data_IF_068044280965
#
_entry.id   IF_068044280965
#
_cell.length_a   1.000
_cell.length_b   1.000
_cell.length_c   1.000
_cell.angle_alpha   90.00
_cell.angle_beta   90.00
_cell.angle_gamma   90.00
#
_symmetry.space_group_name_H-M   'P 1'
#
loop_
_entity.id
_entity.type
_entity.pdbx_description
1 polymer ?
#
# COMPACT_ATOMS: atom_id res chain seq x y z
N UNK A 1 -0.24 18.36 -45.14
CA UNK A 1 0.65 17.36 -44.62
C UNK A 1 1.30 17.80 -43.02
N UNK A 2 1.18 18.96 -42.67
CA UNK A 2 1.91 18.96 -41.50
C UNK A 2 0.79 18.92 -40.25
N UNK A 3 -0.64 19.35 -40.54
CA UNK A 3 -1.40 18.50 -39.38
C UNK A 3 -1.41 17.23 -38.74
N UNK A 4 -1.53 16.10 -40.11
CA UNK A 4 -1.30 14.93 -40.51
C UNK A 4 0.06 14.24 -39.54
N UNK A 5 0.90 15.00 -39.39
CA UNK A 5 2.13 14.29 -39.02
C UNK A 5 1.84 15.21 -37.49
N UNK A 6 1.66 15.84 -37.02
CA UNK A 6 1.25 16.53 -35.43
C UNK A 6 0.00 15.47 -34.85
N UNK A 7 -0.67 14.83 -35.59
CA UNK A 7 -1.80 14.37 -35.21
C UNK A 7 -1.00 12.68 -34.74
N UNK A 8 0.01 12.13 -36.30
CA UNK A 8 0.32 11.12 -35.65
C UNK A 8 1.70 11.36 -34.26
N UNK A 9 2.56 12.40 -34.30
CA UNK A 9 3.33 12.54 -33.32
C UNK A 9 2.12 12.27 -32.00
N UNK A 10 1.40 13.34 -31.65
CA UNK A 10 0.36 13.09 -30.56
C UNK A 10 -0.34 11.76 -30.48
N UNK A 11 -0.51 11.23 -31.35
CA UNK A 11 -0.69 9.99 -31.54
C UNK A 11 -0.04 8.73 -30.52
N UNK A 12 1.59 8.90 -31.15
CA UNK A 12 2.15 7.86 -30.83
C UNK A 12 2.92 7.98 -29.83
N UNK A 13 3.25 9.48 -29.24
CA UNK A 13 3.33 10.07 -27.73
C UNK A 13 1.96 9.62 -26.62
N UNK A 14 0.82 9.42 -26.99
CA UNK A 14 -0.54 8.63 -26.77
C UNK A 14 0.02 7.22 -26.42
N UNK A 15 0.03 6.53 -27.65
CA UNK A 15 0.54 5.58 -27.37
C UNK A 15 1.46 4.69 -26.39
N UNK A 16 2.29 5.58 -26.57
CA UNK A 16 3.96 5.44 -26.05
C UNK A 16 3.42 5.80 -24.10
N UNK A 17 3.04 6.34 -24.28
CA UNK A 17 2.17 6.89 -22.78
C UNK A 17 1.45 5.67 -22.15
N UNK A 18 1.11 5.04 -22.70
CA UNK A 18 -0.12 3.87 -23.10
C UNK A 18 0.62 2.28 -22.72
N UNK A 19 1.81 2.07 -22.81
CA UNK A 19 2.74 1.51 -22.65
C UNK A 19 3.53 0.97 -21.78
N UNK A 20 3.95 2.17 -20.69
CA UNK A 20 4.84 1.96 -19.88
C UNK A 20 4.12 0.98 -18.73
N UNK A 21 5.38 0.19 -18.37
CA UNK A 21 4.74 -0.79 -16.73
C UNK A 21 5.32 0.76 -16.27
N UNK A 22 4.59 0.30 -14.80
CA UNK A 22 4.79 1.02 -13.70
C UNK A 22 5.05 0.64 -12.36
N UNK A 23 6.17 0.48 -11.75
CA UNK A 23 6.83 0.13 -10.24
C UNK A 23 5.98 0.81 -9.27
N UNK A 24 5.14 0.69 -8.48
CA UNK A 24 4.32 1.69 -7.51
C UNK A 24 4.72 0.62 -6.24
N UNK A 25 5.45 0.99 -5.23
CA UNK A 25 6.31 0.73 -3.90
C UNK A 25 4.84 1.39 -3.11
N UNK A 26 4.60 0.89 -2.06
CA UNK A 26 4.26 1.37 -0.78
C UNK A 26 4.75 0.76 0.46
N UNK A 27 5.58 1.94 0.76
CA UNK A 27 6.72 1.93 1.87
C UNK A 27 5.72 1.40 3.26
N UNK A 28 6.42 1.57 4.49
CA UNK A 28 6.02 1.03 5.77
C UNK A 28 5.36 2.65 6.41
N UNK A 29 4.19 2.13 6.36
CA UNK A 29 3.41 3.27 7.05
C UNK A 29 2.71 3.49 7.92
N UNK A 30 2.50 2.20 9.22
CA UNK A 30 1.79 1.96 9.93
C UNK A 30 0.85 2.46 10.20
N UNK A 31 0.11 3.38 11.33
CA UNK A 31 -1.29 4.14 11.03
C UNK A 31 -1.77 5.13 10.15
N UNK A 32 -0.89 5.23 9.51
CA UNK A 32 -0.38 6.15 7.86
C UNK A 32 -1.56 5.51 6.71
N UNK A 33 -1.81 4.36 6.70
CA UNK A 33 -2.09 3.59 5.70
C UNK A 33 -3.38 4.50 4.88
N UNK A 34 -4.34 5.41 5.44
CA UNK A 34 -4.84 6.51 4.61
C UNK A 34 -4.41 7.13 4.10
N UNK A 35 -3.08 7.94 4.57
CA UNK A 35 -2.32 8.93 3.30
C UNK A 35 -1.76 7.98 2.49
N UNK A 36 -1.62 6.71 2.57
CA UNK A 36 -0.84 5.99 1.24
C UNK A 36 -2.41 5.77 0.26
N UNK A 37 -3.40 5.28 1.34
CA UNK A 37 -4.35 5.03 0.12
C UNK A 37 -4.72 6.55 -0.93
N UNK A 38 -4.82 7.52 -0.13
CA UNK A 38 -5.14 8.76 -0.59
C UNK A 38 -4.08 9.27 -1.66
N UNK A 39 -2.85 8.72 -1.48
CA UNK A 39 -2.23 9.08 -2.98
C UNK A 39 -1.99 8.25 -3.65
N UNK A 40 -2.50 6.81 -3.57
CA UNK A 40 -2.79 6.21 -4.69
C UNK A 40 -3.56 6.17 -5.27
N UNK A 41 -4.64 7.02 -4.47
CA UNK A 41 -6.58 7.26 -5.01
C UNK A 41 -5.95 8.38 -6.29
N UNK A 42 -4.69 9.30 -5.92
CA UNK A 42 -4.72 10.28 -6.70
C UNK A 42 -4.24 9.80 -8.11
N UNK A 43 -3.20 8.58 -7.76
CA UNK A 43 -2.93 8.23 -9.52
C UNK A 43 -3.77 7.62 -9.90
N UNK A 44 -4.60 6.72 -9.58
CA UNK A 44 -5.97 5.76 -9.71
C UNK A 44 -6.68 6.44 -10.77
N UNK A 45 -6.63 8.21 -10.44
CA UNK A 45 -7.62 9.02 -11.00
C UNK A 45 -6.82 9.76 -12.24
N UNK A 46 -5.88 10.12 -11.88
CA UNK A 46 -4.93 11.17 -12.63
C UNK A 46 -3.98 10.60 -13.39
N UNK A 47 -4.06 9.58 -13.58
CA UNK A 47 -2.69 8.49 -14.68
C UNK A 47 -3.33 7.59 -14.85
N UNK A 48 -2.94 6.85 -16.72
CA UNK A 48 -3.70 6.13 -17.26
C UNK A 48 -2.76 5.13 -17.16
N UNK A 49 -2.65 4.27 -16.13
CA UNK A 49 -1.59 3.48 -15.82
C UNK A 49 -2.93 1.56 -15.73
N UNK A 50 -1.99 1.38 -17.24
CA UNK A 50 -2.84 0.08 -17.90
C UNK A 50 -1.92 -1.52 -17.26
N UNK A 51 -0.46 -0.77 -16.91
CA UNK A 51 0.29 -2.63 -16.56
C UNK A 51 1.06 -1.63 -15.57
N UNK A 52 1.32 -2.35 -14.36
CA UNK A 52 1.70 -1.94 -12.76
C UNK A 52 2.17 -3.41 -12.36
N UNK A 53 3.01 -3.25 -11.48
CA UNK A 53 3.61 -4.40 -10.26
C UNK A 53 3.20 -3.16 -9.16
N UNK A 54 2.66 -3.59 -8.12
CA UNK A 54 2.45 -3.06 -6.29
C UNK A 54 3.75 -4.00 -5.62
N UNK A 55 4.27 -3.12 -5.08
CA UNK A 55 4.90 -3.76 -3.49
C UNK A 55 4.66 -3.14 -2.67
N UNK A 56 3.61 -3.87 -1.48
CA UNK A 56 3.79 -3.18 -0.45
C UNK A 56 4.54 -4.03 1.20
N UNK A 57 4.57 -2.59 2.04
CA UNK A 57 4.87 -3.21 3.31
C UNK A 57 4.50 -3.06 4.30
N UNK A 58 4.27 -3.62 5.43
CA UNK A 58 3.57 -3.67 6.56
C UNK A 58 1.81 -2.87 6.05
N UNK A 59 2.00 -2.12 6.47
CA UNK A 59 0.35 -1.17 6.24
C UNK A 59 0.32 -0.25 4.72
N UNK A 60 1.32 -0.58 3.85
CA UNK A 60 1.43 0.01 2.50
C UNK A 60 1.21 -1.34 2.01
N UNK A 61 0.94 -2.43 2.47
CA UNK A 61 0.36 -3.87 1.72
C UNK A 61 -0.83 -3.88 1.86
N UNK A 62 -1.78 -2.99 2.77
CA UNK A 62 -3.17 -3.28 2.33
C UNK A 62 -3.66 -2.35 2.03
N UNK A 63 -2.68 -0.93 1.91
CA UNK A 63 -3.12 0.17 0.78
C UNK A 63 -3.16 -0.47 -0.52
N UNK A 64 -1.80 -1.30 -0.59
CA UNK A 64 -1.78 -2.06 -2.27
C UNK A 64 -2.85 -2.77 -2.70
N UNK A 65 -3.72 -3.73 -1.98
CA UNK A 65 -4.53 -4.72 -2.22
C UNK A 65 -5.75 -3.62 -2.60
N UNK A 66 -5.83 -2.68 -2.03
CA UNK A 66 -7.21 -1.73 -1.92
C UNK A 66 -6.68 -1.10 -3.06
N UNK A 67 -6.01 -0.39 -3.67
CA UNK A 67 -5.67 0.11 -4.59
C UNK A 67 -6.21 -0.70 -5.73
N UNK A 68 -5.45 -2.03 -6.00
CA UNK A 68 -5.65 -3.29 -6.98
C UNK A 68 -7.29 -3.42 -6.73
N UNK A 69 -8.36 -3.75 -5.72
CA UNK A 69 -9.34 -4.00 -6.17
C UNK A 69 -10.60 -3.16 -6.14
N UNK A 70 -10.29 -1.67 -5.62
CA UNK A 70 -11.09 -0.77 -5.76
C UNK A 70 -10.47 0.05 -6.81
N UNK A 71 -12.33 -0.03 -7.50
CA UNK A 71 -12.31 0.81 -9.13
C UNK A 71 -11.95 2.42 -8.33
N UNK A 72 -12.31 2.97 -7.54
CA UNK A 72 -12.36 4.20 -7.15
C UNK A 72 -12.05 3.97 -5.72
N UNK A 73 -10.73 5.24 -5.85
CA UNK A 73 -10.50 5.52 -4.26
C UNK A 73 -10.50 7.36 -4.03
N UNK A 74 -11.40 7.95 -4.79
CA UNK A 74 -11.25 8.98 -4.47
C UNK A 74 -12.13 9.72 -3.13
N UNK A 75 -13.12 8.77 -2.74
CA UNK A 75 -14.11 9.01 -1.50
C UNK A 75 -13.42 8.58 -0.57
N UNK A 76 -12.38 9.15 0.21
CA UNK A 76 -11.98 8.49 1.63
C UNK A 76 -13.26 7.87 2.50
N UNK A 77 -14.74 8.09 2.20
CA UNK A 77 -15.53 8.04 3.58
C UNK A 77 -16.61 6.39 3.05
N UNK A 78 -16.35 6.42 1.42
CA UNK A 78 -16.62 4.78 1.24
C UNK A 78 -15.35 3.72 1.27
N UNK A 79 -14.36 4.38 1.37
CA UNK A 79 -13.27 3.51 1.73
C UNK A 79 -13.22 3.08 3.55
N UNK A 80 -13.11 4.21 3.95
CA UNK A 80 -13.42 3.74 5.72
C UNK A 80 -14.63 2.91 5.84
N UNK A 81 -15.92 3.58 4.89
CA UNK A 81 -17.16 2.63 5.38
C UNK A 81 -17.19 1.01 4.88
N UNK A 82 -16.41 0.47 3.83
CA UNK A 82 -16.02 -0.42 3.53
C UNK A 82 -15.12 -1.17 4.48
N UNK A 83 -13.88 -0.70 5.21
CA UNK A 83 -12.83 -1.67 5.66
C UNK A 83 -12.83 -1.30 7.27
N UNK A 84 -13.47 -0.56 7.64
CA UNK A 84 -13.75 -0.25 8.81
C UNK A 84 -15.32 -0.23 9.74
N UNK A 85 -15.84 -0.36 8.46
CA UNK A 85 -17.67 -0.25 8.86
C UNK A 85 -18.39 0.96 10.04
N UNK A 86 -17.40 1.06 10.99
CA UNK A 86 -17.89 1.92 12.21
C UNK A 86 -17.04 3.24 12.01
N UNK A 87 -18.24 4.33 12.15
CA UNK A 87 -17.61 5.57 12.30
C UNK A 87 -17.04 6.19 13.84
N UNK A 88 -17.36 5.44 14.73
CA UNK A 88 -16.54 5.91 16.18
C UNK A 88 -15.72 5.02 16.60
N UNK A 89 -15.51 4.27 15.59
CA UNK A 89 -14.04 2.87 15.86
C UNK A 89 -12.80 3.97 15.96
N UNK A 90 -12.09 3.41 17.16
CA UNK A 90 -10.58 4.30 17.48
C UNK A 90 -9.66 3.26 17.37
N UNK A 91 -8.77 3.57 16.50
CA UNK A 91 -7.40 2.81 16.63
C UNK A 91 -6.29 3.82 17.70
N UNK A 92 -5.97 2.76 18.57
CA UNK A 92 -4.56 2.88 19.08
C UNK A 92 -3.94 1.94 19.07
N UNK A 93 -2.59 2.55 18.73
CA UNK A 93 -1.63 1.46 18.42
C UNK A 93 -1.19 0.39 19.37
N UNK A 94 -1.11 1.00 20.77
CA UNK A 94 -0.61 -0.06 21.74
C UNK A 94 -1.84 -0.76 22.52
N UNK A 95 -2.70 -0.79 22.24
CA UNK A 95 -4.08 -1.36 22.45
C UNK A 95 -4.67 -1.99 21.88
N UNK A 96 -5.24 -1.70 20.31
CA UNK A 96 -6.21 -2.74 20.17
C UNK A 96 -5.93 -3.03 18.42
N UNK A 97 -4.30 -2.90 18.12
CA UNK A 97 -3.68 -3.03 16.61
C UNK A 97 -3.99 -4.35 16.20
N UNK A 98 -3.94 -5.60 17.10
CA UNK A 98 -4.87 -7.01 17.08
C UNK A 98 -6.09 -6.80 16.08
N UNK A 99 -6.90 -6.28 16.98
CA UNK A 99 -8.09 -5.99 16.72
C UNK A 99 -8.35 -5.47 15.56
N UNK A 100 -8.05 -4.18 15.13
CA UNK A 100 -8.33 -3.48 14.07
C UNK A 100 -7.60 -4.41 12.69
N UNK A 101 -6.59 -5.35 12.72
CA UNK A 101 -5.61 -6.37 11.85
C UNK A 101 -6.86 -6.89 11.48
N UNK A 102 -8.06 -7.75 12.31
CA UNK A 102 -8.82 -8.62 12.16
C UNK A 102 -10.12 -7.90 11.93
N UNK A 103 -10.82 -6.56 12.20
CA UNK A 103 -11.65 -6.40 11.27
C UNK A 103 -11.46 -5.78 9.93
N UNK A 104 -10.41 -5.63 9.61
CA UNK A 104 -9.80 -5.39 8.39
C UNK A 104 -9.80 -6.56 7.77
N UNK A 105 -9.00 -7.63 8.38
CA UNK A 105 -9.55 -8.99 7.45
C UNK A 105 -10.43 -9.44 6.52
N UNK A 106 -11.39 -9.74 7.84
CA UNK A 106 -13.02 -9.89 7.85
C UNK A 106 -13.37 -9.16 6.82
N UNK A 107 -13.60 -7.73 6.94
CA UNK A 107 -14.27 -6.85 5.90
C UNK A 107 -13.69 -7.14 4.29
N UNK A 108 -12.60 -7.01 4.26
CA UNK A 108 -11.72 -7.45 2.75
C UNK A 108 -12.03 -8.43 2.56
N UNK A 109 -11.93 -9.55 3.36
CA UNK A 109 -12.75 -10.98 2.93
C UNK A 109 -14.22 -11.08 1.81
N UNK A 110 -15.35 -10.25 3.04
CA UNK A 110 -16.58 -10.10 2.38
C UNK A 110 -16.49 -9.27 1.18
N UNK A 111 -15.77 -8.34 1.54
CA UNK A 111 -15.72 -7.15 0.08
C UNK A 111 -15.27 -8.09 -1.29
N UNK A 112 -14.06 -8.16 -1.03
CA UNK A 112 -13.69 -8.76 -2.42
C UNK A 112 -13.18 -10.74 -2.40
N UNK A 113 -14.73 -11.48 -1.70
CA UNK A 113 -15.02 -12.27 -1.73
C UNK A 113 -14.91 -13.30 -3.00
N UNK A 114 -15.24 -12.86 -3.99
CA UNK A 114 -15.34 -13.43 -5.56
C UNK A 114 -14.20 -12.70 -6.77
N UNK A 115 -13.34 -12.44 -6.05
CA UNK A 115 -11.79 -11.83 -6.68
C UNK A 115 -10.84 -13.14 -6.93
N UNK A 116 -10.29 -13.45 -8.05
CA UNK A 116 -8.93 -14.10 -8.26
C UNK A 116 -7.80 -13.53 -7.96
N UNK A 117 -7.03 -14.00 -7.61
CA UNK A 117 -5.80 -13.61 -6.55
C UNK A 117 -4.81 -14.10 -7.47
N UNK A 118 -4.66 -15.13 -8.17
CA UNK A 118 -3.34 -16.14 -8.65
C UNK A 118 -2.59 -15.87 -9.48
N UNK A 119 -3.15 -14.52 -10.32
CA UNK A 119 -2.02 -13.37 -11.53
C UNK A 119 -2.05 -11.86 -10.79
N UNK A 120 -3.08 -11.95 -9.54
CA UNK A 120 -2.90 -10.15 -9.17
C UNK A 120 -1.38 -9.62 -9.40
N UNK A 121 -0.68 -8.48 -10.14
CA UNK A 121 0.16 -7.50 -9.52
C UNK A 121 0.60 -7.06 -8.33
N UNK A 122 0.38 -7.73 -7.54
CA UNK A 122 0.61 -7.62 -5.96
C UNK A 122 2.00 -8.22 -5.53
N UNK A 123 2.75 -8.05 -4.85
CA UNK A 123 3.84 -8.37 -4.05
C UNK A 123 3.94 -7.90 -2.39
N UNK A 124 4.03 -8.59 -1.35
CA UNK A 124 4.42 -8.20 -0.19
C UNK A 124 5.65 -8.86 0.45
N UNK A 125 6.31 -7.54 1.09
CA UNK A 125 7.54 -7.62 1.14
C UNK A 125 7.31 -8.13 3.53
N UNK A 126 7.79 -9.00 3.74
CA UNK A 126 7.44 -10.10 4.80
C UNK A 126 8.89 -10.22 5.22
N UNK A 127 9.79 -10.09 6.96
CA UNK A 127 10.54 -10.46 7.26
C UNK A 127 10.11 -11.58 8.00
N UNK A 128 11.36 -12.63 7.50
CA UNK A 128 10.85 -13.92 7.52
C UNK A 128 12.00 -14.43 8.84
N UNK A 129 11.58 -14.65 9.94
CA UNK A 129 12.42 -15.62 10.79
C UNK A 129 12.90 -17.28 10.46
N UNK A 130 14.18 -17.46 10.71
CA UNK A 130 14.51 -18.80 10.07
C UNK A 130 15.73 -19.40 11.26
N UNK A 131 15.98 -20.08 11.69
CA UNK A 131 17.28 -20.27 12.65
C UNK A 131 17.87 -18.78 13.26
N UNK A 132 16.97 -18.19 13.75
CA UNK A 132 17.35 -16.77 14.54
C UNK A 132 17.88 -15.95 13.74
N UNK A 133 17.78 -15.81 12.12
CA UNK A 133 17.78 -15.01 11.44
C UNK A 133 16.86 -14.57 10.50
N UNK A 134 16.76 -13.08 10.31
CA UNK A 134 16.02 -12.70 9.85
C UNK A 134 16.06 -11.90 8.33
N UNK A 135 15.32 -12.40 7.57
CA UNK A 135 15.21 -12.28 6.06
C UNK A 135 14.46 -11.69 5.55
N UNK A 136 13.87 -10.61 4.79
CA UNK A 136 13.11 -9.93 3.97
C UNK A 136 13.22 -10.50 2.86
N UNK A 137 11.21 -11.10 2.95
CA UNK A 137 10.93 -12.42 1.20
C UNK A 137 9.72 -11.08 0.85
N UNK A 138 10.06 -11.40 -0.39
CA UNK A 138 9.47 -10.66 -1.41
C UNK A 138 7.97 -11.79 -2.07
N UNK A 139 6.72 -12.17 -1.42
CA UNK A 139 5.57 -12.83 -1.93
C UNK A 139 4.86 -12.25 -2.83
N UNK A 140 5.16 -12.92 -4.09
CA UNK A 140 3.97 -12.48 -5.27
C UNK A 140 3.18 -13.85 -5.75
N UNK A 141 2.74 -14.39 -5.03
CA UNK A 141 1.75 -15.59 -5.48
C UNK A 141 1.06 -15.96 -4.37
N UNK A 142 0.29 -16.23 -4.57
CA UNK A 142 -1.44 -16.25 -3.75
C UNK A 142 -2.22 -17.17 -3.89
N UNK A 143 -2.25 -18.12 -3.15
CA UNK A 143 -3.40 -19.23 -3.78
C UNK A 143 -5.12 -18.85 -3.91
N UNK A 144 -5.07 -17.82 -2.81
CA UNK A 144 -6.63 -17.27 -2.72
C UNK A 144 -6.12 -15.62 -1.73
N UNK A 145 -7.64 -15.29 -1.73
CA UNK A 145 -7.66 -13.70 -1.00
C UNK A 145 -7.35 -13.97 0.54
N UNK A 146 -7.23 -15.01 1.45
CA UNK A 146 -7.02 -15.21 2.53
C UNK A 146 -5.70 -15.60 2.65
N UNK A 147 -4.64 -16.09 1.90
CA UNK A 147 -3.26 -16.19 1.89
C UNK A 147 -3.41 -14.67 1.66
N UNK A 148 -3.47 -14.10 0.63
CA UNK A 148 -3.30 -12.97 0.45
C UNK A 148 -2.85 -11.66 1.31
N UNK A 149 -4.14 -11.49 2.44
CA UNK A 149 -4.94 -10.82 3.52
C UNK A 149 -3.92 -11.78 4.38
N UNK A 150 -3.76 -12.34 4.60
CA UNK A 150 -2.84 -13.19 5.65
C UNK A 150 -1.15 -12.55 5.88
N UNK A 151 -0.54 -12.68 4.61
CA UNK A 151 0.71 -12.24 4.28
C UNK A 151 0.58 -10.50 4.43
N UNK A 152 -0.46 -9.74 4.22
CA UNK A 152 -0.33 -8.36 4.69
C UNK A 152 -0.50 -7.96 6.16
N UNK A 153 -1.33 -9.24 7.28
CA UNK A 153 -0.90 -9.19 8.68
C UNK A 153 0.72 -10.00 9.10
N UNK A 154 0.64 -10.91 7.88
CA UNK A 154 2.17 -10.68 8.33
C UNK A 154 3.11 -9.77 7.95
N UNK A 155 3.14 -8.86 7.24
CA UNK A 155 3.94 -8.05 6.58
C UNK A 155 3.83 -6.57 7.85
N UNK A 156 3.25 -6.38 8.63
CA UNK A 156 2.06 -5.88 9.74
C UNK A 156 2.67 -5.88 11.20
N UNK A 157 2.76 -7.79 10.68
CA UNK A 157 3.03 -7.70 12.59
C UNK A 157 4.30 -7.33 13.42
N UNK A 158 3.71 -6.65 14.26
CA UNK A 158 4.51 -5.76 15.03
C UNK A 158 4.97 -6.72 16.48
N UNK A 159 6.04 -6.99 17.13
CA UNK A 159 6.38 -8.02 17.86
C UNK A 159 5.32 -7.46 19.63
N UNK A 160 4.72 -7.94 19.56
CA UNK A 160 4.16 -7.87 21.05
C UNK A 160 3.05 -6.37 20.87
N UNK A 161 2.96 -5.69 19.84
CA UNK A 161 1.98 -4.78 19.35
C UNK A 161 1.02 -5.19 18.96
N UNK A 162 0.75 -6.19 17.51
CA UNK A 162 0.28 -6.38 16.55
C UNK A 162 -0.66 -8.21 17.12
N UNK A 163 0.04 -8.15 18.65
CA UNK A 163 -0.41 -9.57 18.87
C UNK A 163 0.52 -9.56 20.51
N UNK A 164 0.36 -11.14 21.53
CA UNK A 164 1.28 -11.20 22.43
C UNK A 164 2.07 -12.32 22.43
N UNK A 165 2.80 -12.24 20.71
CA UNK A 165 4.11 -13.20 20.74
C UNK A 165 4.93 -12.30 19.98
N UNK A 166 6.39 -12.45 19.61
CA UNK A 166 7.27 -11.93 19.12
C UNK A 166 6.93 -12.18 17.72
N UNK A 167 6.44 -12.93 17.26
CA UNK A 167 6.44 -13.71 15.74
C UNK A 167 4.75 -13.74 15.63
N UNK A 168 4.61 -13.17 14.26
CA UNK A 168 3.01 -14.00 13.53
C UNK A 168 3.53 -15.50 13.41
N UNK A 169 3.25 -17.19 13.23
CA UNK A 169 2.94 -17.77 12.94
C UNK A 169 2.21 -17.89 11.58
N UNK A 170 2.73 -18.33 10.83
CA UNK A 170 1.97 -18.57 9.53
C UNK A 170 2.31 -19.67 8.89
N UNK A 171 1.22 -20.67 8.11
CA UNK A 171 1.95 -22.05 8.04
C UNK A 171 3.09 -22.53 8.85
N UNK A 172 4.21 -22.61 8.03
CA UNK A 172 5.46 -23.79 8.84
C UNK A 172 6.26 -22.64 9.32
N UNK A 173 6.31 -20.68 8.78
CA UNK A 173 7.05 -20.06 9.34
C UNK A 173 6.59 -18.67 10.36
N UNK A 174 7.67 -18.08 10.75
CA UNK A 174 7.87 -17.12 11.56
C UNK A 174 7.77 -15.56 10.64
N UNK A 175 7.10 -14.97 11.18
CA UNK A 175 6.70 -13.59 10.28
C UNK A 175 6.89 -12.26 11.53
N UNK A 176 7.66 -11.66 11.14
CA UNK A 176 7.51 -9.82 11.87
C UNK A 176 7.61 -8.64 10.90
N UNK A 177 6.90 -7.71 11.52
CA UNK A 177 6.59 -6.35 10.27
C UNK A 177 7.63 -6.30 8.58
N UNK A 178 7.36 -6.21 7.43
CA UNK A 178 8.22 -6.39 6.54
C UNK A 178 9.46 -5.09 6.58
N UNK A 179 9.23 -3.95 7.21
CA UNK A 179 9.99 -2.56 7.58
C UNK A 179 10.78 -2.67 9.13
N UNK A 180 10.69 -3.51 9.94
CA UNK A 180 11.45 -3.13 11.12
C UNK A 180 12.86 -3.53 10.78
N UNK A 181 13.38 -3.81 10.28
CA UNK A 181 15.07 -4.26 9.70
C UNK A 181 14.83 -3.41 8.51
N UNK A 182 14.34 -2.22 8.07
CA UNK A 182 14.40 -1.17 7.21
C UNK A 182 16.09 -1.18 6.59
N UNK A 183 17.25 -0.87 7.29
CA UNK A 183 18.14 -0.64 7.01
C UNK A 183 18.89 -1.45 6.96
N UNK A 184 18.51 -3.01 6.42
CA UNK A 184 19.65 -4.00 6.18
C UNK A 184 19.38 -4.64 4.86
N UNK A 185 18.91 -3.76 4.01
CA UNK A 185 19.05 -4.31 2.75
C UNK A 185 17.41 -4.00 2.02
N UNK A 186 16.48 -3.44 2.36
CA UNK A 186 15.38 -2.50 2.24
C UNK A 186 15.01 -2.71 0.69
N UNK A 187 15.33 -2.37 0.09
CA UNK A 187 15.50 -1.62 -1.62
C UNK A 187 16.38 -2.50 -2.50
N UNK A 188 16.91 -3.43 -2.19
CA UNK A 188 17.19 -4.37 -2.65
C UNK A 188 16.09 -5.46 -3.43
N UNK A 189 14.76 -5.48 -2.57
CA UNK A 189 14.24 -6.43 -2.81
C UNK A 189 12.96 -5.58 -3.68
N UNK A 190 13.55 -4.18 -3.81
CA UNK A 190 11.89 -3.41 -4.86
C UNK A 190 12.76 -3.14 -5.87
N UNK A 191 12.37 -3.42 -7.04
CA UNK A 191 12.76 -3.04 -8.31
C UNK A 191 13.22 -1.25 -8.18
N UNK A 192 14.36 -1.26 -8.69
CA UNK A 192 14.76 0.10 -9.11
C UNK A 192 14.92 0.46 -10.52
N UNK A 193 13.51 0.35 -10.78
CA UNK A 193 12.93 0.40 -12.12
C UNK A 193 13.19 2.29 -12.90
N UNK A 194 13.55 2.63 -13.61
CA UNK A 194 13.31 4.10 -14.20
C UNK A 194 12.10 4.54 -13.70
N UNK A 195 11.17 3.49 -14.13
CA UNK A 195 9.32 4.00 -14.82
C UNK A 195 9.06 3.56 -13.05
N UNK A 196 9.73 3.67 -11.67
CA UNK A 196 8.92 3.60 -10.29
C UNK A 196 8.56 4.59 -9.58
N UNK A 197 7.10 4.68 -8.91
CA UNK A 197 6.53 5.45 -8.11
C UNK A 197 6.99 4.95 -6.88
N UNK A 198 7.12 5.73 -5.86
CA UNK A 198 7.83 5.84 -4.22
C UNK A 198 6.35 6.16 -3.39
N UNK A 199 5.36 5.44 -2.69
CA UNK A 199 4.90 6.13 -1.57
C UNK A 199 5.63 6.07 -0.54
N UNK A 200 5.58 6.72 0.40
CA UNK A 200 6.55 7.23 1.34
C UNK A 200 6.23 8.62 2.16
N UNK A 201 5.95 8.07 3.53
CA UNK A 201 5.61 9.51 4.15
C UNK A 201 6.32 10.93 3.72
N UNK A 202 7.63 10.61 3.52
CA UNK A 202 8.23 11.51 2.89
C UNK A 202 8.04 12.60 2.07
N UNK A 203 7.52 11.54 0.94
CA UNK A 203 7.13 12.12 -0.45
C UNK A 203 7.17 13.59 -0.47
N UNK A 204 6.48 14.06 0.36
CA UNK A 204 6.56 15.57 0.19
C UNK A 204 7.11 16.60 1.31
N UNK A 205 8.04 16.08 1.87
CA UNK A 205 8.92 16.80 3.46
C UNK A 205 7.75 16.58 4.33
N UNK A 206 6.74 16.12 4.15
CA UNK A 206 5.38 16.27 5.54
C UNK A 206 5.75 16.27 7.00
N UNK A 207 5.78 16.82 7.69
CA UNK A 207 5.90 16.95 9.57
C UNK A 207 4.96 16.01 9.84
N UNK A 208 4.90 14.82 10.25
CA UNK A 208 3.37 14.27 11.19
C UNK A 208 4.15 14.16 12.45
N UNK A 209 2.75 14.55 13.07
CA UNK A 209 2.62 14.47 14.25
C UNK A 209 3.15 13.03 14.96
N UNK A 210 3.72 12.72 16.12
CA UNK A 210 4.01 11.56 16.90
C UNK A 210 1.71 10.65 16.71
N UNK A 211 1.23 11.79 17.21
CA UNK A 211 -0.27 11.17 17.54
C UNK A 211 -0.69 10.73 16.17
N UNK A 212 -0.01 11.25 15.15
CA UNK A 212 -0.54 10.22 13.79
C UNK A 212 -0.17 8.91 13.25
N UNK A 213 0.71 8.27 14.02
CA UNK A 213 1.70 7.53 14.14
C UNK A 213 0.68 6.23 14.94
N UNK A 214 0.28 6.87 16.52
CA UNK A 214 -0.50 6.38 17.68
C UNK A 214 -1.79 6.17 17.63
N UNK A 215 -2.68 6.90 16.92
CA UNK A 215 -3.42 6.97 17.47
C UNK A 215 -4.87 7.56 15.51
N UNK A 216 -5.77 6.69 15.24
CA UNK A 216 -6.66 6.45 14.28
C UNK A 216 -8.09 6.63 14.63
N UNK A 217 -8.79 7.82 13.85
CA UNK A 217 -10.00 7.67 14.00
C UNK A 217 -10.70 8.26 12.54
N UNK A 218 -11.79 7.91 12.39
CA UNK A 218 -12.75 8.69 10.83
C UNK A 218 -11.97 9.98 10.49
N UNK A 219 -12.17 10.55 11.22
CA UNK A 219 -12.12 12.34 11.29
C UNK A 219 -10.10 12.14 10.83
N UNK A 220 -9.12 11.69 11.74
CA UNK A 220 -7.61 11.79 11.62
C UNK A 220 -7.21 11.15 9.65
N UNK A 221 -8.73 10.03 9.64
CA UNK A 221 -8.27 9.03 8.77
C UNK A 221 -8.34 10.22 7.56
N UNK A 222 -9.68 10.67 7.78
CA UNK A 222 -9.85 11.49 6.32
C UNK A 222 -8.70 12.86 6.01
N UNK A 223 -8.44 13.22 7.43
CA UNK A 223 -7.08 14.28 7.55
C UNK A 223 -6.12 13.30 6.71
N UNK A 224 -5.47 12.41 6.95
CA UNK A 224 -3.78 11.67 6.64
C UNK A 224 -4.45 11.16 4.92
N UNK A 225 -5.74 10.94 4.35
CA UNK A 225 -6.06 10.84 3.36
C UNK A 225 -6.02 12.12 2.36
N UNK A 226 -6.41 12.82 2.69
CA UNK A 226 -6.31 14.28 1.67
C UNK A 226 -4.78 14.63 1.68
N UNK A 227 -3.73 14.05 2.93
CA UNK A 227 -2.64 14.97 3.11
C UNK A 227 -2.11 13.68 1.68
N UNK A 228 -2.72 12.67 1.88
CA UNK A 228 -1.63 11.45 0.18
C UNK A 228 -2.07 12.29 -0.49
N UNK A 229 -3.04 12.43 -0.87
CA UNK A 229 -3.88 12.65 -1.76
C UNK A 229 -3.07 14.08 -2.59
N UNK A 230 -2.85 14.90 -1.14
CA UNK A 230 -2.21 16.36 -2.10
C UNK A 230 -0.59 15.61 -2.03
N UNK A 231 -0.08 15.51 -1.49
CA UNK A 231 1.31 15.12 -1.64
C UNK A 231 1.66 14.34 -3.04
N UNK A 232 0.69 13.77 -3.01
CA UNK A 232 1.20 13.18 -4.66
C UNK A 232 1.14 13.65 -5.66
N UNK A 233 -0.07 14.61 -5.64
CA UNK A 233 0.29 15.69 -6.66
C UNK A 233 0.87 16.56 -6.92
N UNK A 234 1.71 17.21 -5.60
CA UNK A 234 2.76 18.35 -5.69
C UNK A 234 3.55 17.21 -6.22
N UNK A 235 4.19 16.23 -6.00
CA UNK A 235 5.23 15.21 -6.22
C UNK A 235 5.27 15.15 -8.02
N UNK A 236 4.12 14.91 -8.36
CA UNK A 236 3.92 14.19 -9.55
C UNK A 236 4.34 15.09 -10.64
N UNK A 237 3.35 16.86 -9.87
CA UNK A 237 3.92 18.49 -10.87
C UNK A 237 5.31 18.54 -10.77
N UNK A 238 5.88 18.15 -10.11
CA UNK A 238 7.44 18.17 -9.66
C UNK A 238 8.22 17.59 -10.71
N UNK A 239 8.09 16.31 -10.78
CA UNK A 239 8.38 15.45 -11.78
C UNK A 239 8.19 15.76 -13.20
N UNK A 240 7.18 16.36 -13.81
CA UNK A 240 6.96 16.59 -14.73
C UNK A 240 7.43 17.91 -15.52
N UNK A 241 7.88 18.88 -14.47
CA UNK A 241 8.73 20.05 -14.39
C UNK A 241 10.06 20.13 -14.14
N UNK A 242 10.86 19.18 -14.33
CA UNK A 242 12.07 19.11 -14.84
C UNK A 242 12.13 18.26 -15.42
#
# INVERSE_FOLDING_TARGET
MMKFLYLLLIFKEFIQASLCFININVDTTGLLIPYSIGALGYIKKNMCINDYNLTGISGGSFASVIYHFENDLSDHNLIWNKIIGDDKYVIKFNKNLEEFQQIVKINMMNIYKDVDVKDVPISIIVSKINNLKIKNEKISKFNDLEELIDYCICSSYIPYISGKTFSKKYKDFNFIDGGIFKNLHHFDCVDKCENSIYIHRNMANRNFNYKDYLYLNKKESKRLFDYGWNDCEMMLKNKINN
#
